data_IF_339724032857
#
_entry.id   IF_339724032857
#
_cell.length_a   1.000
_cell.length_b   1.000
_cell.length_c   1.000
_cell.angle_alpha   90.00
_cell.angle_beta   90.00
_cell.angle_gamma   90.00
#
_symmetry.space_group_name_H-M   'P 1'
#
loop_
_entity.id
_entity.type
_entity.pdbx_description
1 polymer ?
#
# COMPACT_ATOMS: atom_id res chain seq x y z
N UNK A 1 9.52 10.52 -5.68
CA UNK A 1 9.17 9.20 -5.42
C UNK A 1 7.46 9.56 -4.97
N UNK A 2 6.04 8.41 -5.40
CA UNK A 2 5.27 8.63 -5.16
C UNK A 2 4.97 7.66 -3.74
N UNK A 3 4.34 8.75 -2.49
CA UNK A 3 4.22 7.84 -1.05
C UNK A 3 3.11 8.37 -0.51
N UNK A 4 2.61 7.72 -0.27
CA UNK A 4 0.78 7.92 0.05
C UNK A 4 0.27 7.12 1.04
N UNK A 5 -0.26 7.04 2.15
CA UNK A 5 -0.30 7.43 3.70
C UNK A 5 -2.03 7.35 3.17
N UNK A 6 -3.12 6.20 3.61
CA UNK A 6 -4.22 5.95 3.33
C UNK A 6 -4.76 6.37 4.99
N UNK A 7 -5.30 7.07 5.84
CA UNK A 7 -6.02 7.17 6.70
C UNK A 7 -7.75 7.23 6.45
N UNK A 8 -8.44 7.07 8.04
CA UNK A 8 -9.81 7.16 7.97
C UNK A 8 -10.08 8.60 8.36
N UNK A 9 -11.10 8.94 8.00
CA UNK A 9 -11.45 10.55 7.83
C UNK A 9 -11.40 11.23 9.02
N UNK A 10 -11.85 10.28 10.36
CA UNK A 10 -11.43 10.57 11.71
C UNK A 10 -9.84 10.68 12.10
N UNK A 11 -9.30 10.20 11.62
CA UNK A 11 -7.45 9.93 11.89
C UNK A 11 -7.58 11.07 13.00
N UNK A 12 -6.52 10.96 13.76
CA UNK A 12 -6.18 12.03 15.23
C UNK A 12 -5.55 13.40 14.23
N UNK A 13 -5.72 14.86 14.50
CA UNK A 13 -4.55 15.44 13.60
C UNK A 13 -3.23 15.68 14.16
N UNK A 14 -3.31 15.01 14.85
CA UNK A 14 -1.67 15.02 15.30
C UNK A 14 -0.82 13.67 14.40
N UNK A 15 -1.76 12.64 14.34
CA UNK A 15 -1.15 11.33 13.42
C UNK A 15 -1.16 12.03 11.73
N UNK A 16 -1.91 12.63 11.17
CA UNK A 16 -2.02 14.02 9.58
C UNK A 16 -0.95 14.34 9.71
N UNK A 17 -0.85 15.16 10.85
CA UNK A 17 0.76 16.15 11.18
C UNK A 17 1.97 15.08 10.98
N UNK A 18 2.12 14.42 11.99
CA UNK A 18 3.13 13.51 11.64
C UNK A 18 3.26 12.78 10.71
N UNK A 19 2.50 12.07 9.80
CA UNK A 19 2.56 11.80 8.25
C UNK A 19 2.99 12.70 7.09
N UNK A 20 2.79 13.87 6.95
CA UNK A 20 2.73 14.43 6.16
C UNK A 20 4.44 15.39 6.77
N UNK A 21 4.83 15.57 7.72
CA UNK A 21 6.27 15.75 8.41
C UNK A 21 7.17 15.03 7.95
N UNK A 22 6.70 13.83 7.72
CA UNK A 22 7.58 12.86 6.98
C UNK A 22 7.40 12.54 6.13
N UNK A 23 7.04 13.36 4.61
CA UNK A 23 6.57 13.24 3.36
C UNK A 23 5.96 12.59 2.76
N UNK A 24 4.97 12.05 3.32
CA UNK A 24 3.82 11.62 2.96
C UNK A 24 2.66 12.11 2.36
N UNK A 25 2.55 11.99 1.39
CA UNK A 25 1.07 12.44 0.69
C UNK A 25 -0.03 11.94 1.55
N UNK A 26 -0.87 12.58 2.91
CA UNK A 26 -2.02 12.11 3.33
C UNK A 26 -3.08 12.32 2.61
N UNK A 27 -3.86 10.58 2.25
CA UNK A 27 -5.22 10.56 1.62
C UNK A 27 -5.93 10.24 2.71
N UNK A 28 -6.63 10.77 3.10
CA UNK A 28 -8.29 10.36 4.02
C UNK A 28 -8.98 9.97 2.95
N UNK A 29 -10.46 9.18 4.08
CA UNK A 29 -11.43 8.43 3.48
C UNK A 29 -12.22 8.48 4.22
N UNK A 30 -13.75 8.60 3.62
CA UNK A 30 -15.05 8.63 4.59
C UNK A 30 -15.60 6.84 4.44
N UNK A 31 -14.52 5.90 3.04
CA UNK A 31 -15.08 4.76 3.22
C UNK A 31 -13.90 4.33 3.55
N UNK A 32 -13.98 2.92 3.20
CA UNK A 32 -12.89 2.11 3.48
C UNK A 32 -11.98 2.43 2.90
N UNK A 33 -10.72 2.71 4.03
CA UNK A 33 -9.08 2.43 3.72
C UNK A 33 -8.53 1.75 3.30
N UNK A 34 -9.09 0.48 3.20
CA UNK A 34 -8.55 -0.50 2.40
C UNK A 34 -8.78 -0.73 0.75
N UNK A 35 -10.32 -0.76 0.56
CA UNK A 35 -11.01 -0.14 -0.54
C UNK A 35 -10.21 1.14 -1.07
N UNK A 36 -9.96 2.15 -0.92
CA UNK A 36 -9.44 3.36 -1.05
C UNK A 36 -8.08 3.24 -1.76
N UNK A 37 -7.15 2.20 -1.38
CA UNK A 37 -5.82 1.97 -1.20
C UNK A 37 -5.71 1.60 -2.35
N UNK A 38 -6.49 0.31 -2.38
CA UNK A 38 -6.44 -0.80 -3.86
C UNK A 38 -6.82 -0.30 -4.98
N UNK A 39 -7.96 0.78 -5.15
CA UNK A 39 -8.49 1.27 -6.01
C UNK A 39 -7.29 2.22 -6.92
N UNK A 40 -6.44 3.13 -5.33
CA UNK A 40 -5.31 3.88 -6.48
C UNK A 40 -4.06 3.30 -7.06
N UNK A 41 -3.96 2.15 -6.14
CA UNK A 41 -2.28 1.45 -6.17
C UNK A 41 -2.84 0.50 -7.71
N UNK A 42 -3.82 0.04 -7.55
CA UNK A 42 -4.04 -0.48 -8.90
C UNK A 42 -4.28 0.47 -9.84
N UNK A 43 -4.87 1.57 -9.92
CA UNK A 43 -4.83 2.48 -10.92
C UNK A 43 -3.26 2.91 -11.50
N UNK A 44 -2.30 3.90 -10.52
CA UNK A 44 -1.13 3.99 -10.38
C UNK A 44 -0.37 2.78 -11.02
N UNK A 45 -0.49 1.59 -11.33
CA UNK A 45 0.22 0.40 -11.62
C UNK A 45 -0.29 0.24 -12.87
N UNK A 46 -1.67 0.35 -13.57
CA UNK A 46 -2.26 0.40 -14.74
C UNK A 46 -1.70 0.95 -15.91
N UNK A 47 -1.77 2.45 -15.09
CA UNK A 47 -1.52 3.96 -16.31
C UNK A 47 0.40 3.56 -16.50
N UNK A 48 0.60 2.55 -15.71
CA UNK A 48 2.41 2.63 -16.05
C UNK A 48 3.39 4.09 -15.60
N UNK A 49 2.17 4.56 -14.17
CA UNK A 49 3.15 5.34 -13.97
C UNK A 49 4.47 5.28 -12.49
N UNK A 50 4.81 4.23 -12.49
CA UNK A 50 4.99 3.65 -11.54
C UNK A 50 6.04 2.23 -12.09
N UNK A 51 7.41 2.29 -11.96
CA UNK A 51 8.13 1.23 -12.25
C UNK A 51 7.95 -0.16 -11.21
N UNK A 52 7.94 0.03 -10.42
CA UNK A 52 7.94 -0.31 -8.62
C UNK A 52 6.33 0.16 -7.51
N UNK A 53 6.19 -0.77 -7.31
CA UNK A 53 4.76 -0.67 -6.25
C UNK A 53 5.04 -1.09 -5.58
N UNK A 54 5.18 -0.42 -4.00
CA UNK A 54 5.57 -1.21 -2.69
C UNK A 54 4.48 -0.95 -1.62
N UNK A 55 3.55 -2.09 -1.34
CA UNK A 55 2.77 -2.15 -0.87
C UNK A 55 2.75 -2.35 0.66
N UNK A 56 2.93 -1.32 2.19
CA UNK A 56 2.92 -1.62 3.18
C UNK A 56 1.54 -2.59 3.81
N UNK A 57 1.68 -3.46 4.12
CA UNK A 57 0.09 -3.62 4.72
C UNK A 57 0.33 -5.35 4.69
N UNK A 58 -0.53 -5.87 6.20
CA UNK A 58 -0.73 -7.04 6.43
C UNK A 58 -1.95 -7.94 5.98
N UNK A 59 -2.71 -7.10 5.08
CA UNK A 59 -4.24 -7.65 4.49
C UNK A 59 -4.00 -8.19 3.40
N UNK A 60 -4.30 -9.45 3.37
CA UNK A 60 -4.55 -10.27 1.96
C UNK A 60 -5.32 -9.86 1.30
N UNK A 61 -6.76 -9.09 1.19
CA UNK A 61 -7.38 -8.58 0.32
C UNK A 61 -6.47 -7.47 -0.73
N UNK A 62 -5.17 -7.47 -0.39
CA UNK A 62 -4.70 -6.76 -1.33
C UNK A 62 -3.92 -7.55 -2.56
N UNK A 63 -4.50 -8.69 -2.43
CA UNK A 63 -3.27 -9.74 -3.36
C UNK A 63 -3.73 -9.30 -4.91
N UNK A 64 -4.99 -8.88 -5.17
CA UNK A 64 -5.59 -8.99 -6.45
C UNK A 64 -4.74 -7.38 -7.00
N UNK A 65 -4.62 -6.69 -6.41
CA UNK A 65 -4.19 -4.96 -6.67
C UNK A 65 -2.19 -5.69 -6.95
N UNK A 66 -1.34 -6.58 -6.09
CA UNK A 66 -0.20 -6.96 -6.73
C UNK A 66 -0.23 -7.84 -7.27
N UNK A 67 -0.78 -8.56 -7.91
CA UNK A 67 -1.15 -9.75 -9.20
C UNK A 67 -1.57 -8.75 -10.54
N UNK A 68 -2.53 -7.72 -10.47
CA UNK A 68 -2.82 -7.05 -11.64
C UNK A 68 -1.40 -5.78 -11.54
N UNK A 69 -0.60 -5.53 -10.83
CA UNK A 69 0.61 -4.62 -10.94
C UNK A 69 1.65 -5.29 -11.66
N UNK A 70 1.48 -6.16 -11.33
CA UNK A 70 2.77 -7.61 -11.61
C UNK A 70 2.34 -8.05 -13.80
N UNK A 71 1.22 -7.78 -13.85
CA UNK A 71 1.06 -8.40 -15.12
C UNK A 71 0.76 -7.30 -15.76
N UNK A 72 1.05 -5.82 -15.69
CA UNK A 72 1.23 -4.89 -16.30
C UNK A 72 2.70 -4.76 -16.56
N UNK A 73 3.85 -5.34 -15.95
CA UNK A 73 5.33 -5.14 -15.62
C UNK A 73 5.93 -4.40 -14.67
N UNK A 74 5.00 -4.15 -13.62
CA UNK A 74 5.14 -3.18 -12.36
C UNK A 74 5.89 -4.41 -11.14
N UNK A 75 7.01 -4.22 -11.32
CA UNK A 75 7.85 -4.77 -9.96
C UNK A 75 6.99 -4.79 -8.70
N UNK A 76 6.69 -5.19 -7.87
CA UNK A 76 5.87 -5.38 -6.97
C UNK A 76 6.58 -6.01 -5.94
N UNK A 77 6.65 -5.10 -4.12
CA UNK A 77 7.60 -5.56 -2.98
C UNK A 77 5.80 -4.99 -1.99
N UNK A 78 5.81 -6.68 -1.01
CA UNK A 78 5.17 -6.65 -0.23
C UNK A 78 6.01 -6.41 1.00
N UNK A 79 5.73 -5.15 2.07
CA UNK A 79 6.41 -4.93 2.84
C UNK A 79 4.99 -5.57 4.64
N UNK A 80 5.59 -6.28 5.46
CA UNK A 80 4.89 -6.22 6.55
C UNK A 80 5.45 -5.23 7.78
N UNK A 81 4.49 -4.00 8.27
CA UNK A 81 5.13 -3.45 9.65
C UNK A 81 5.43 -4.78 10.63
N UNK A 82 5.38 -5.64 10.62
CA UNK A 82 5.73 -6.59 11.69
C UNK A 82 5.39 -8.02 11.06
N UNK A 83 6.28 -9.17 12.11
CA UNK A 83 6.01 -10.68 12.20
C UNK A 83 4.59 -11.23 12.53
N UNK A 84 3.54 -10.31 13.65
CA UNK A 84 2.76 -10.94 13.81
C UNK A 84 1.88 -10.30 12.97
N UNK A 85 0.74 -11.42 12.29
CA UNK A 85 -0.28 -11.11 11.38
C UNK A 85 0.19 -10.64 10.12
N UNK A 86 1.13 -10.78 9.50
CA UNK A 86 2.03 -11.23 8.58
C UNK A 86 1.21 -11.82 7.34
N UNK A 87 0.59 -11.35 6.25
CA UNK A 87 -0.21 -11.85 5.07
C UNK A 87 0.87 -13.10 4.61
N UNK A 88 0.75 -14.13 3.94
CA UNK A 88 1.84 -15.26 3.73
C UNK A 88 1.19 -15.03 1.65
N UNK A 89 0.02 -14.62 2.20
CA UNK A 89 -0.84 -14.28 0.50
C UNK A 89 -0.16 -13.19 -0.39
N UNK A 90 0.25 -12.07 0.71
CA UNK A 90 0.72 -10.43 0.24
C UNK A 90 2.17 -11.55 -0.43
N UNK A 91 2.86 -12.01 0.70
CA UNK A 91 4.32 -12.49 0.56
C UNK A 91 4.47 -13.15 -0.95
N UNK A 92 3.33 -14.28 -1.20
CA UNK A 92 3.18 -15.04 -2.80
C UNK A 92 3.21 -14.19 -3.46
N UNK A 93 2.31 -13.41 -3.74
CA UNK A 93 2.26 -12.50 -4.91
C UNK A 93 2.95 -11.61 -5.58
N UNK A 94 4.00 -10.67 -4.23
CA UNK A 94 4.97 -10.26 -4.29
C UNK A 94 6.38 -10.58 -5.33
N UNK A 95 7.07 -9.92 -6.01
CA UNK A 95 8.00 -10.42 -6.40
C UNK A 95 9.39 -10.11 -5.71
N UNK A 96 9.03 -8.85 -4.49
CA UNK A 96 9.98 -9.33 -3.10
C UNK A 96 8.99 -9.28 -1.53
N UNK A 97 9.44 -9.63 -0.90
CA UNK A 97 9.00 -9.23 0.27
C UNK A 97 9.36 -9.32 1.60
N UNK A 98 9.29 -7.96 2.55
CA UNK A 98 9.97 -7.61 3.68
C UNK A 98 9.15 -7.81 5.11
N UNK A 99 9.86 -7.80 5.65
CA UNK A 99 9.10 -7.63 7.32
C UNK A 99 9.95 -6.97 8.27
N UNK A 100 9.17 -5.70 8.33
CA UNK A 100 9.96 -4.53 9.34
C UNK A 100 9.97 -5.17 11.01
N UNK A 101 11.55 -5.19 11.59
CA UNK A 101 11.82 -5.56 13.09
C UNK A 101 10.89 -4.31 13.74
#
# INVERSE_FOLDING_TARGET
MLQRLYLDEHATPNLLRAAEERGFEVITTSGDVDVRLAVDATATAVENTIDVLVLVSRDADFKPALERAATRGVRTVAIAPGSYGRSDALRNAAHDARTLE
#
